data_IF_066053701599
#
_entry.id   IF_066053701599
#
_cell.length_a   1.000
_cell.length_b   1.000
_cell.length_c   1.000
_cell.angle_alpha   90.00
_cell.angle_beta   90.00
_cell.angle_gamma   90.00
#
_symmetry.space_group_name_H-M   'P 1'
#
loop_
_entity.id
_entity.type
_entity.pdbx_description
1 polymer ?
#
# COMPACT_ATOMS: atom_id res chain seq x y z
N UNK A 1 1.17 -9.13 18.37
CA UNK A 1 0.84 -9.00 16.78
C UNK A 1 0.08 -9.73 15.82
N UNK A 2 -0.82 -8.98 15.04
CA UNK A 2 -1.89 -9.84 14.57
C UNK A 2 -2.04 -9.01 13.38
N UNK A 3 -1.92 -7.79 13.29
CA UNK A 3 -1.76 -7.27 11.77
C UNK A 3 -0.83 -6.77 11.28
N UNK A 4 -0.37 -6.99 10.59
CA UNK A 4 1.12 -6.02 9.90
C UNK A 4 1.01 -4.96 8.48
N UNK A 5 0.77 -3.95 9.22
CA UNK A 5 0.81 -3.14 7.73
C UNK A 5 2.27 -2.67 6.70
N UNK A 6 2.13 -2.92 5.69
CA UNK A 6 3.26 -2.53 5.01
C UNK A 6 3.09 -1.24 3.65
N UNK A 7 2.89 -0.40 4.10
CA UNK A 7 2.66 0.83 2.82
C UNK A 7 3.61 0.43 1.58
N UNK A 8 3.27 0.75 0.61
CA UNK A 8 4.01 0.74 -0.97
C UNK A 8 3.76 1.62 -1.80
N UNK A 9 5.10 2.73 -1.42
CA UNK A 9 5.10 3.22 -3.32
C UNK A 9 5.40 2.35 -4.12
N UNK A 10 4.31 2.57 -5.53
CA UNK A 10 4.24 1.46 -6.44
C UNK A 10 5.27 2.58 -7.57
N UNK A 11 5.58 3.57 -7.03
CA UNK A 11 6.75 4.20 -8.28
C UNK A 11 8.21 3.74 -7.46
N UNK A 12 8.49 3.32 -6.59
CA UNK A 12 9.69 2.91 -5.76
C UNK A 12 9.48 1.23 -6.12
N UNK A 13 9.26 0.70 -6.44
CA UNK A 13 9.16 -0.96 -6.55
C UNK A 13 10.29 -2.01 -5.71
N UNK A 14 11.77 -1.28 -6.43
CA UNK A 14 12.63 -2.15 -5.11
C UNK A 14 12.53 -1.75 -3.83
N UNK A 15 12.60 -0.60 -3.54
CA UNK A 15 12.38 -0.61 -2.19
C UNK A 15 10.90 -1.02 -1.40
N UNK A 16 9.88 -1.06 -2.00
CA UNK A 16 8.84 -1.52 -1.79
C UNK A 16 8.61 -3.27 -1.57
N UNK A 17 9.47 -3.88 -2.65
CA UNK A 17 9.78 -5.34 -2.63
C UNK A 17 10.71 -5.75 -1.38
N UNK A 18 11.52 -5.04 -0.52
CA UNK A 18 12.23 -5.22 0.43
C UNK A 18 11.36 -5.23 1.48
N UNK A 19 10.26 -4.25 2.11
CA UNK A 19 9.79 -4.12 3.15
C UNK A 19 8.39 -4.89 3.01
N UNK A 20 8.24 -5.30 1.78
CA UNK A 20 7.08 -6.54 1.64
C UNK A 20 7.69 -7.71 2.02
N UNK A 21 8.94 -7.87 1.69
CA UNK A 21 9.39 -9.41 2.36
C UNK A 21 9.53 -9.51 4.15
N UNK A 22 9.61 -8.27 4.29
CA UNK A 22 10.40 -8.23 5.97
C UNK A 22 8.84 -8.68 6.39
N UNK A 23 8.17 -7.43 5.89
CA UNK A 23 6.51 -7.77 6.28
C UNK A 23 5.60 -8.97 6.32
N UNK A 24 5.80 -9.72 5.44
CA UNK A 24 6.02 -11.45 4.99
C UNK A 24 6.31 -11.92 6.13
N UNK A 25 7.55 -12.19 6.28
CA UNK A 25 8.65 -12.99 6.99
C UNK A 25 7.78 -12.79 8.50
N UNK A 26 7.66 -11.22 8.34
CA UNK A 26 6.75 -11.12 10.49
C UNK A 26 5.68 -11.46 10.56
N UNK A 27 5.00 -11.80 9.38
CA UNK A 27 3.60 -11.95 9.80
C UNK A 27 3.49 -13.81 9.63
N UNK A 28 4.25 -14.42 9.17
CA UNK A 28 4.47 -15.54 8.97
C UNK A 28 4.92 -16.32 10.89
N UNK A 29 5.89 -15.31 11.04
CA UNK A 29 6.62 -15.59 12.59
C UNK A 29 5.44 -15.35 13.47
N UNK A 30 5.21 -15.01 13.46
CA UNK A 30 4.33 -14.20 14.46
C UNK A 30 2.58 -14.99 14.33
N UNK A 31 2.13 -15.40 13.06
CA UNK A 31 0.88 -15.44 12.50
C UNK A 31 -0.27 -14.79 12.27
N UNK A 32 0.13 -13.80 11.67
CA UNK A 32 -0.58 -12.81 11.91
C UNK A 32 -0.94 -12.20 10.58
N UNK A 33 -1.90 -11.62 10.31
CA UNK A 33 -2.00 -11.12 8.59
C UNK A 33 -1.38 -9.76 8.05
N UNK A 34 -1.30 -10.08 7.21
CA UNK A 34 -0.51 -8.97 5.87
C UNK A 34 -1.40 -8.05 5.44
N UNK A 35 -1.14 -6.69 5.42
CA UNK A 35 -1.83 -5.81 4.78
C UNK A 35 -1.14 -5.28 3.86
N UNK A 36 -1.15 -4.82 2.77
CA UNK A 36 -0.26 -3.87 2.07
C UNK A 36 -1.07 -2.85 1.43
N UNK A 37 -0.56 -1.85 1.81
CA UNK A 37 -1.46 -0.41 1.11
C UNK A 37 -0.94 0.64 0.28
N UNK A 38 -0.80 0.96 -0.70
CA UNK A 38 -0.94 2.25 -1.47
C UNK A 38 -1.78 3.38 -1.09
N UNK A 39 -1.07 4.46 -1.51
CA UNK A 39 -2.25 5.59 -0.92
C UNK A 39 -1.82 6.73 -2.32
N UNK A 40 -2.40 6.72 -3.18
CA UNK A 40 -2.84 7.44 -4.36
C UNK A 40 -2.96 9.15 -3.63
N UNK A 41 -1.47 9.96 -4.23
CA UNK A 41 -1.74 11.25 -3.90
C UNK A 41 -2.46 11.98 -4.66
N UNK A 42 -3.43 12.91 -3.88
CA UNK A 42 -4.70 13.68 -4.21
C UNK A 42 -4.15 14.63 -5.21
N UNK A 43 -4.69 14.81 -6.40
CA UNK A 43 -4.48 16.25 -7.31
C UNK A 43 -4.83 17.55 -6.38
N UNK A 44 -3.97 18.43 -6.53
CA UNK A 44 -4.61 19.73 -6.19
C UNK A 44 -5.72 20.19 -7.11
N UNK A 45 -6.44 20.74 -6.33
CA UNK A 45 -8.16 21.53 -7.02
C UNK A 45 -7.66 22.06 -8.13
N UNK A 46 -6.65 22.97 -8.47
CA UNK A 46 -6.00 23.96 -9.20
C UNK A 46 -5.92 23.46 -10.51
N UNK A 47 -5.30 21.76 -10.77
CA UNK A 47 -5.44 20.96 -11.71
C UNK A 47 -6.52 20.41 -12.17
N UNK A 48 -7.27 19.85 -11.73
CA UNK A 48 -8.49 18.85 -11.76
C UNK A 48 -8.83 19.61 -13.05
N UNK A 49 -9.03 20.83 -13.28
CA UNK A 49 -10.29 21.38 -14.03
C UNK A 49 -9.43 21.06 -15.29
N UNK A 50 -8.45 20.29 -15.27
CA UNK A 50 -7.51 20.31 -16.55
C UNK A 50 -7.44 18.72 -17.13
N UNK A 51 -7.75 17.73 -15.98
CA UNK A 51 -7.63 16.58 -16.23
C UNK A 51 -9.01 15.85 -17.16
N UNK A 52 -8.31 14.56 -17.59
CA UNK A 52 -9.58 13.72 -18.16
C UNK A 52 -10.64 13.35 -16.74
N UNK A 53 -12.22 13.31 -17.15
CA UNK A 53 -12.97 12.67 -15.68
C UNK A 53 -12.37 11.71 -14.81
N UNK A 54 -11.93 10.98 -15.86
CA UNK A 54 -11.81 9.29 -15.48
C UNK A 54 -10.56 8.99 -14.95
N UNK A 55 -9.39 10.42 -14.53
CA UNK A 55 -7.62 10.65 -13.96
C UNK A 55 -7.52 9.51 -12.62
N UNK A 56 -9.06 9.92 -12.16
CA UNK A 56 -8.27 9.30 -10.99
C UNK A 56 -9.30 8.22 -10.32
N UNK A 57 -10.11 7.46 -11.33
CA UNK A 57 -10.35 6.51 -11.27
C UNK A 57 -9.70 5.53 -12.18
N UNK A 58 -8.65 5.61 -12.94
CA UNK A 58 -7.70 5.10 -13.02
C UNK A 58 -6.58 4.88 -13.20
N UNK A 59 -5.94 6.27 -12.17
CA UNK A 59 -4.77 6.28 -10.86
C UNK A 59 -5.48 4.96 -9.62
N UNK A 60 -6.60 4.76 -9.25
CA UNK A 60 -7.14 3.93 -8.05
C UNK A 60 -6.91 2.99 -8.53
N UNK A 61 -7.25 2.39 -9.79
CA UNK A 61 -7.39 1.02 -10.48
C UNK A 61 -5.63 0.81 -10.72
N UNK A 62 -5.41 1.29 -11.59
CA UNK A 62 -3.92 1.21 -11.61
C UNK A 62 -2.92 0.94 -10.48
N UNK A 63 -2.98 1.63 -9.78
CA UNK A 63 -2.14 1.61 -8.50
C UNK A 63 -2.96 -0.04 -7.58
N UNK A 64 -3.95 -0.24 -7.59
CA UNK A 64 -4.96 -1.58 -7.21
C UNK A 64 -4.12 -2.61 -8.08
N UNK A 65 -3.29 -2.21 -9.32
CA UNK A 65 -3.30 -3.61 -9.92
C UNK A 65 -2.20 -3.81 -9.81
N UNK A 66 -1.08 -2.98 -9.91
CA UNK A 66 -0.03 -2.79 -9.72
C UNK A 66 0.62 -3.88 -8.29
N UNK A 67 0.17 -3.13 -7.34
CA UNK A 67 -0.05 -3.80 -5.85
C UNK A 67 -0.57 -5.18 -5.93
N UNK A 68 -1.47 -5.28 -6.51
CA UNK A 68 -1.64 -6.87 -6.45
C UNK A 68 -0.93 -7.83 -7.23
N UNK A 69 -0.15 -7.49 -8.21
CA UNK A 69 0.65 -8.13 -8.98
C UNK A 69 1.97 -8.31 -8.44
N UNK A 70 2.58 -7.06 -7.34
CA UNK A 70 3.58 -7.60 -6.70
C UNK A 70 2.85 -8.43 -5.74
N UNK A 71 2.05 -8.29 -4.83
CA UNK A 71 1.76 -9.12 -3.99
C UNK A 71 1.47 -11.00 -5.10
N UNK A 72 1.12 -10.98 -5.88
CA UNK A 72 1.23 -11.99 -6.63
C UNK A 72 2.57 -12.71 -6.97
N UNK A 73 3.53 -12.03 -7.53
CA UNK A 73 4.83 -12.09 -7.83
C UNK A 73 5.87 -12.50 -6.45
N UNK A 74 5.01 -12.60 -5.56
CA UNK A 74 5.44 -12.99 -4.03
C UNK A 74 4.62 -13.99 -3.27
N UNK A 75 4.21 -14.14 -4.03
CA UNK A 75 3.19 -15.61 -3.48
C UNK A 75 2.19 -15.21 -2.36
N UNK A 76 1.44 -13.85 -2.45
CA UNK A 76 0.43 -13.30 -1.32
C UNK A 76 -0.68 -13.10 -2.06
N UNK A 77 -0.86 -13.28 -2.78
CA UNK A 77 -2.21 -13.22 -3.63
C UNK A 77 -3.30 -13.95 -2.59
N UNK A 78 -3.11 -15.09 -1.85
CA UNK A 78 -4.09 -15.23 -1.08
C UNK A 78 -4.10 -15.08 0.38
N UNK A 79 -2.74 -14.81 0.81
CA UNK A 79 -2.48 -14.32 2.10
C UNK A 79 -2.65 -13.01 3.04
N UNK A 80 -2.48 -11.96 1.47
CA UNK A 80 -1.81 -10.64 2.08
C UNK A 80 -3.49 -9.64 1.37
N UNK A 81 -4.05 -9.06 2.42
CA UNK A 81 -5.04 -7.85 1.53
C UNK A 81 -4.48 -6.73 1.29
N UNK A 82 -5.34 -6.12 0.26
CA UNK A 82 -4.28 -5.04 -0.83
C UNK A 82 -5.27 -4.29 -1.09
N UNK A 83 -4.75 -3.30 -0.31
CA UNK A 83 -5.86 -1.53 -0.20
C UNK A 83 -4.78 -0.67 -0.73
N UNK A 84 -6.19 0.29 -1.36
CA UNK A 84 -5.59 1.41 -1.74
C UNK A 84 -6.42 2.66 -1.38
N UNK A 85 -5.89 3.77 -0.60
CA UNK A 85 -6.53 4.83 0.05
C UNK A 85 -5.88 5.89 -1.50
N UNK A 86 -6.98 7.47 -0.85
CA UNK A 86 -6.49 8.46 -1.71
C UNK A 86 -6.24 9.53 -0.68
N UNK A 87 -4.82 10.06 -0.52
CA UNK A 87 -4.82 10.93 0.25
C UNK A 87 -3.32 11.80 0.06
N UNK A 88 -2.61 12.36 1.27
CA UNK A 88 -1.42 12.48 1.41
C UNK A 88 -1.08 11.20 2.40
N UNK A 89 -0.08 10.69 1.68
CA UNK A 89 0.29 9.25 2.24
C UNK A 89 1.27 8.96 3.58
N UNK A 90 1.32 9.99 4.44
CA UNK A 90 1.95 10.27 5.78
C UNK A 90 0.56 9.68 6.54
N UNK A 91 -0.56 10.87 6.45
CA UNK A 91 -1.75 10.85 7.39
C UNK A 91 -2.48 9.32 6.98
N UNK A 92 -2.69 8.91 5.05
CA UNK A 92 -3.45 7.79 4.90
C UNK A 92 -2.96 6.30 5.88
N UNK A 93 -1.79 6.61 6.17
CA UNK A 93 -0.77 5.20 6.56
C UNK A 93 -1.44 5.56 7.85
N UNK A 94 -1.36 6.33 8.59
CA UNK A 94 -1.31 6.29 10.24
C UNK A 94 -2.99 5.90 10.18
N UNK A 95 -3.72 7.03 9.86
CA UNK A 95 -5.00 6.49 9.92
C UNK A 95 -5.80 5.12 9.47
N UNK A 96 -5.05 4.86 8.39
CA UNK A 96 -5.26 3.46 7.80
C UNK A 96 -4.91 2.06 8.82
N UNK A 97 -3.39 2.30 9.30
CA UNK A 97 -3.15 1.69 10.83
C UNK A 97 -3.86 1.49 11.82
N UNK A 98 -4.99 2.88 12.49
CA UNK A 98 -5.56 3.10 13.34
C UNK A 98 -6.64 2.27 12.89
N UNK A 99 -7.16 2.97 11.94
CA UNK A 99 -8.79 1.59 11.00
C UNK A 99 -8.46 0.20 11.37
N UNK A 100 -7.36 -0.73 10.84
CA UNK A 100 -7.31 -2.11 11.25
C UNK A 100 -6.75 -2.92 12.49
N UNK A 101 -6.15 -1.65 13.09
CA UNK A 101 -5.70 -1.57 14.54
C UNK A 101 -4.38 -2.28 14.38
N UNK A 102 -3.68 -1.96 13.78
CA UNK A 102 -2.09 -2.63 13.16
C UNK A 102 -1.23 -2.39 14.12
N UNK A 103 -0.73 -3.65 14.43
CA UNK A 103 0.03 -3.80 15.81
C UNK A 103 1.55 -3.31 15.23
N UNK A 104 2.10 -3.42 13.90
CA UNK A 104 3.40 -3.03 13.29
C UNK A 104 3.16 -2.51 11.82
N UNK A 105 3.99 -1.22 11.68
CA UNK A 105 4.09 -1.04 10.03
C UNK A 105 5.52 -1.08 9.97
N UNK A 106 5.52 -1.62 8.75
CA UNK A 106 6.36 -1.93 7.85
C UNK A 106 6.79 -1.02 6.57
N UNK A 107 7.86 0.11 6.73
CA UNK A 107 8.15 1.07 5.87
C UNK A 107 9.27 0.78 5.16
N UNK A 108 8.81 1.03 3.88
CA UNK A 108 10.89 1.06 3.52
C UNK A 108 11.73 2.63 3.87
N UNK A 109 12.99 2.51 4.05
CA UNK A 109 13.56 3.48 3.65
C UNK A 109 14.35 3.90 2.59
N UNK A 110 14.17 4.89 2.35
CA UNK A 110 14.85 5.55 1.20
C UNK A 110 15.64 5.39 1.11
N UNK A 111 16.77 4.83 0.10
CA UNK A 111 18.60 5.06 0.38
C UNK A 111 19.03 6.40 -0.16
#
# INVERSE_FOLDING_TARGET
MKTILVPIDISEEKAGTAALRLGRDMAKMYGGKLVLLNVVEQVPGYVVAQLPEDFRSGALADARARLRAMAQEHGLDETADVVVREGHAPTEILAFAEDIEADMIVVASHA
#
